data_IF_859357720873
#
_entry.id   IF_859357720873
#
_cell.length_a   1.000
_cell.length_b   1.000
_cell.length_c   1.000
_cell.angle_alpha   90.00
_cell.angle_beta   90.00
_cell.angle_gamma   90.00
#
_symmetry.space_group_name_H-M   'P 1'
#
loop_
_entity.id
_entity.type
_entity.pdbx_description
1 polymer ?
#
# COMPACT_ATOMS: atom_id res chain seq x y z
N UNK A 1 46.97 33.61 24.74
CA UNK A 1 47.82 32.73 23.85
C UNK A 1 46.53 32.75 22.42
N UNK A 2 46.94 33.10 21.20
CA UNK A 2 46.37 33.37 20.07
C UNK A 2 46.61 31.70 19.27
N UNK A 3 45.26 31.47 19.41
CA UNK A 3 44.94 30.29 18.68
C UNK A 3 44.95 30.39 17.39
N UNK A 4 45.96 29.88 16.68
CA UNK A 4 45.66 30.09 14.77
C UNK A 4 45.15 28.89 14.50
N UNK A 5 44.54 28.68 14.18
CA UNK A 5 43.38 27.71 13.43
C UNK A 5 44.04 27.92 12.15
N UNK A 6 44.88 27.30 11.60
CA UNK A 6 45.26 27.12 10.00
C UNK A 6 44.57 25.90 9.64
N UNK A 7 43.18 26.80 9.40
CA UNK A 7 42.15 25.71 8.03
C UNK A 7 42.89 24.94 7.23
N UNK A 8 43.78 24.00 7.06
CA UNK A 8 44.25 23.25 5.64
C UNK A 8 43.38 23.27 4.24
N UNK A 9 43.27 24.50 3.07
CA UNK A 9 43.05 24.19 2.20
C UNK A 9 42.12 23.16 1.24
N UNK A 10 43.13 22.19 2.02
CA UNK A 10 42.37 20.63 1.70
C UNK A 10 41.13 20.09 2.47
N UNK A 11 40.88 20.43 3.92
CA UNK A 11 39.96 19.81 4.41
C UNK A 11 38.56 20.56 4.18
N UNK A 12 38.96 22.20 3.89
CA UNK A 12 38.28 23.29 3.46
C UNK A 12 37.41 22.56 2.06
N UNK A 13 38.07 21.91 1.07
CA UNK A 13 37.53 21.78 -0.15
C UNK A 13 37.25 19.95 0.00
N UNK A 14 37.33 19.03 0.96
CA UNK A 14 36.91 18.20 1.23
C UNK A 14 35.90 18.13 1.73
N UNK A 15 35.24 18.96 2.71
CA UNK A 15 34.05 19.42 3.63
C UNK A 15 33.53 19.87 2.37
N UNK A 16 33.82 20.88 1.34
CA UNK A 16 32.34 21.51 0.63
C UNK A 16 31.72 19.86 -0.72
N UNK A 17 33.34 19.75 -0.93
CA UNK A 17 32.90 17.63 -1.75
C UNK A 17 31.91 17.18 -1.19
N UNK A 18 31.61 16.84 -0.05
CA UNK A 18 30.79 15.88 1.14
C UNK A 18 29.55 16.87 1.05
N UNK A 19 29.66 18.03 1.15
CA UNK A 19 28.52 18.83 1.14
C UNK A 19 27.78 18.93 -0.05
N UNK A 20 28.61 19.27 -1.18
CA UNK A 20 27.69 19.09 -2.50
C UNK A 20 27.55 17.39 -2.60
N UNK A 21 28.04 16.68 -2.44
CA UNK A 21 27.87 15.14 -2.70
C UNK A 21 26.18 15.02 -1.94
N UNK A 22 26.15 15.36 -0.67
CA UNK A 22 24.98 15.12 0.00
C UNK A 22 23.85 15.77 -0.29
N UNK A 23 23.81 16.52 -1.34
CA UNK A 23 22.85 17.43 -1.76
C UNK A 23 22.81 16.87 -3.10
N UNK A 24 23.59 16.67 -3.67
CA UNK A 24 23.24 15.57 -5.00
C UNK A 24 22.34 14.33 -4.57
N UNK A 25 23.32 13.80 -3.71
CA UNK A 25 22.51 12.69 -3.31
C UNK A 25 20.90 12.73 -2.75
N UNK A 26 20.64 13.67 -2.17
CA UNK A 26 19.47 14.20 -1.34
C UNK A 26 18.36 14.44 -2.68
N UNK A 27 18.73 15.40 -3.84
CA UNK A 27 18.18 15.85 -5.15
C UNK A 27 17.84 14.63 -6.16
N UNK A 28 19.27 13.33 -6.00
CA UNK A 28 18.78 12.36 -6.63
C UNK A 28 17.45 11.34 -6.17
N UNK A 29 17.59 11.27 -4.69
CA UNK A 29 16.93 10.54 -4.38
C UNK A 29 15.29 11.23 -4.40
N UNK A 30 15.21 12.33 -4.44
CA UNK A 30 13.84 13.25 -4.38
C UNK A 30 13.47 12.95 -5.55
N UNK A 31 14.02 12.90 -6.98
CA UNK A 31 14.00 12.96 -8.05
C UNK A 31 13.56 11.80 -8.32
N UNK A 32 14.40 10.26 -7.76
CA UNK A 32 13.80 8.81 -7.82
C UNK A 32 12.80 8.40 -6.86
N UNK A 33 11.87 9.58 -6.43
CA UNK A 33 11.03 8.99 -5.22
C UNK A 33 9.50 7.87 -5.51
N UNK A 34 9.46 8.41 -6.92
CA UNK A 34 8.57 7.88 -7.16
C UNK A 34 8.45 5.98 -7.99
N UNK A 35 10.05 6.22 -8.21
CA UNK A 35 10.87 4.89 -8.57
C UNK A 35 10.98 4.33 -7.45
N UNK A 36 11.22 4.73 -6.02
CA UNK A 36 11.20 4.13 -5.50
C UNK A 36 10.02 3.39 -4.37
N UNK A 37 9.25 4.52 -4.54
CA UNK A 37 7.77 3.86 -3.60
C UNK A 37 7.29 2.49 -4.75
N UNK A 38 7.27 2.64 -6.24
CA UNK A 38 6.84 1.56 -6.68
C UNK A 38 7.85 0.11 -6.90
N UNK A 39 8.85 0.57 -6.56
CA UNK A 39 9.88 -0.82 -6.15
C UNK A 39 9.93 -1.14 -4.39
N UNK A 40 9.24 -0.67 -3.37
CA UNK A 40 9.45 -0.28 -2.22
C UNK A 40 7.85 -1.19 -2.30
N UNK A 41 6.87 -1.21 -3.08
CA UNK A 41 5.36 -1.53 -2.73
C UNK A 41 5.18 -2.71 -3.69
N UNK A 42 6.45 -2.99 -4.40
CA UNK A 42 6.92 -4.20 -5.58
C UNK A 42 7.25 -5.14 -4.40
N UNK A 43 7.95 -4.89 -3.76
CA UNK A 43 8.80 -5.50 -2.70
C UNK A 43 7.59 -6.21 -1.60
N UNK A 44 7.10 -5.09 -1.32
CA UNK A 44 6.28 -5.38 -0.26
C UNK A 44 4.98 -6.58 -0.57
N UNK A 45 4.84 -6.53 -1.96
CA UNK A 45 3.56 -7.21 -2.52
C UNK A 45 4.20 -8.46 -2.56
N UNK A 46 5.46 -8.82 -2.98
CA UNK A 46 6.37 -9.99 -3.16
C UNK A 46 6.32 -10.52 -1.69
N UNK A 47 6.30 -10.13 -0.69
CA UNK A 47 6.69 -10.72 0.37
C UNK A 47 5.39 -10.87 1.05
N UNK A 48 4.12 -10.37 1.02
CA UNK A 48 2.99 -10.61 1.12
C UNK A 48 2.50 -11.86 0.47
N UNK A 49 2.75 -12.28 -0.93
CA UNK A 49 2.48 -13.19 -2.02
C UNK A 49 3.41 -13.70 -1.84
N UNK A 50 4.69 -14.09 -1.36
CA UNK A 50 5.30 -15.15 -1.05
C UNK A 50 5.06 -16.39 -0.79
N UNK A 51 3.97 -16.06 0.46
CA UNK A 51 3.61 -17.45 1.38
C UNK A 51 2.23 -18.18 0.56
N UNK A 52 1.04 -17.66 -0.35
CA UNK A 52 0.22 -18.28 -0.43
C UNK A 52 0.87 -18.58 -2.41
N UNK A 53 2.18 -17.59 -2.96
CA UNK A 53 2.40 -18.35 -4.37
C UNK A 53 3.03 -19.63 -3.92
N UNK A 54 4.26 -19.68 -2.55
CA UNK A 54 5.38 -20.94 -2.64
C UNK A 54 4.33 -21.96 -2.43
N UNK A 55 3.17 -21.82 -1.57
CA UNK A 55 2.23 -23.30 -1.35
C UNK A 55 1.45 -23.80 -2.47
N UNK A 56 0.69 -22.72 -3.18
CA UNK A 56 0.06 -22.96 -4.26
C UNK A 56 1.55 -23.71 -5.62
N UNK A 57 2.65 -23.22 -5.70
CA UNK A 57 3.45 -23.32 -6.52
C UNK A 57 4.28 -24.96 -6.47
N UNK A 58 3.47 -25.42 -5.59
CA UNK A 58 4.04 -26.83 -4.25
C UNK A 58 3.66 -27.88 -4.79
N UNK A 59 1.99 -26.93 -5.73
CA UNK A 59 1.02 -28.13 -5.82
C UNK A 59 1.00 -28.26 -7.21
N UNK A 60 1.47 -27.68 -7.97
CA UNK A 60 1.53 -27.57 -9.60
C UNK A 60 2.37 -28.58 -9.90
N UNK A 61 2.02 -29.54 -10.84
CA UNK A 61 3.04 -30.62 -11.73
C UNK A 61 3.84 -29.45 -12.71
N UNK A 62 4.95 -28.96 -12.20
CA UNK A 62 5.99 -28.18 -13.09
C UNK A 62 7.33 -28.97 -13.11
N UNK A 63 8.08 -28.85 -14.21
CA UNK A 63 9.38 -29.44 -14.22
C UNK A 63 10.42 -28.30 -13.79
N UNK A 64 9.77 -27.11 -13.97
CA UNK A 64 10.87 -26.00 -13.44
C UNK A 64 9.58 -24.89 -12.18
N UNK A 65 10.76 -24.33 -11.77
CA UNK A 65 10.38 -23.64 -10.23
C UNK A 65 9.67 -22.74 -10.77
N UNK A 66 10.67 -22.19 -11.68
CA UNK A 66 9.72 -20.84 -12.39
C UNK A 66 8.51 -21.01 -13.03
N UNK A 67 8.32 -21.58 -14.02
CA UNK A 67 6.98 -21.93 -14.02
C UNK A 67 5.71 -22.44 -13.48
N UNK A 68 6.03 -22.99 -12.32
CA UNK A 68 5.20 -22.91 -11.30
C UNK A 68 4.75 -21.78 -10.50
N UNK A 69 5.88 -20.90 -10.80
CA UNK A 69 5.41 -19.90 -9.54
C UNK A 69 4.89 -18.71 -10.48
N UNK A 70 5.18 -18.80 -11.45
CA UNK A 70 4.52 -17.83 -13.03
C UNK A 70 2.81 -18.41 -12.75
N UNK A 71 2.68 -19.68 -12.96
CA UNK A 71 1.21 -19.82 -12.95
C UNK A 71 0.76 -19.96 -11.73
N UNK A 72 1.47 -19.87 -10.53
CA UNK A 72 0.86 -19.69 -9.18
C UNK A 72 0.65 -17.84 -8.99
N UNK A 73 1.67 -17.32 -9.42
CA UNK A 73 1.31 -15.35 -9.30
C UNK A 73 0.26 -15.46 -10.33
N UNK A 74 0.02 -15.66 -11.36
CA UNK A 74 -0.93 -15.27 -12.00
C UNK A 74 -2.45 -15.95 -11.46
N UNK A 75 -2.62 -17.17 -11.07
CA UNK A 75 -3.65 -17.14 -10.98
C UNK A 75 -4.08 -16.44 -9.15
N UNK A 76 -3.18 -16.19 -8.73
CA UNK A 76 -3.51 -15.55 -7.61
C UNK A 76 -3.66 -14.05 -8.09
N UNK A 77 -2.85 -13.23 -8.66
CA UNK A 77 -3.29 -12.03 -9.30
C UNK A 77 -4.78 -12.10 -10.15
N UNK A 78 -5.16 -13.05 -10.75
CA UNK A 78 -6.61 -13.27 -11.60
C UNK A 78 -7.53 -13.51 -10.55
N UNK A 79 -7.89 -14.18 -9.23
CA UNK A 79 -8.33 -14.40 -8.39
C UNK A 79 -8.76 -12.58 -7.58
N UNK A 80 -7.51 -12.48 -7.35
CA UNK A 80 -7.94 -11.17 -6.63
C UNK A 80 -8.16 -9.93 -7.19
N UNK A 81 -7.74 -9.74 -8.93
CA UNK A 81 -8.51 -8.79 -9.68
C UNK A 81 -9.89 -9.23 -9.92
N UNK A 82 -10.39 -10.40 -10.01
CA UNK A 82 -12.09 -10.98 -10.15
C UNK A 82 -12.54 -10.60 -8.95
N UNK A 83 -12.05 -10.76 -7.36
CA UNK A 83 -12.79 -10.39 -6.59
C UNK A 83 -12.52 -9.10 -6.32
N UNK A 84 -11.93 -8.10 -7.04
CA UNK A 84 -12.03 -6.60 -6.88
C UNK A 84 -12.76 -6.24 -8.04
N UNK A 85 -12.96 -6.79 -9.39
CA UNK A 85 -14.00 -6.63 -10.37
C UNK A 85 -15.33 -7.04 -9.44
N UNK A 86 -15.44 -7.80 -8.90
CA UNK A 86 -16.97 -8.12 -8.36
C UNK A 86 -17.43 -7.73 -7.11
N UNK A 87 -16.58 -7.20 -6.65
CA UNK A 87 -16.79 -6.54 -4.43
C UNK A 87 -16.82 -5.10 -4.86
N UNK A 88 -16.11 -4.83 -5.67
CA UNK A 88 -15.89 -3.16 -5.26
C UNK A 88 -17.50 -2.41 -6.20
N UNK A 89 -17.98 -2.73 -7.39
CA UNK A 89 -19.03 -2.09 -7.81
C UNK A 89 -20.26 -1.60 -6.69
N UNK A 90 -20.69 -3.13 -6.09
CA UNK A 90 -21.73 -3.30 -5.04
C UNK A 90 -21.19 -2.13 -3.62
N UNK A 91 -20.36 -2.16 -3.40
CA UNK A 91 -19.82 -1.85 -2.41
C UNK A 91 -20.15 0.22 -2.45
N UNK A 92 -19.67 0.39 -4.31
CA UNK A 92 -19.77 1.73 -4.63
C UNK A 92 -21.07 1.92 -4.29
N UNK A 93 -22.26 1.66 -4.86
CA UNK A 93 -23.61 1.50 -5.08
C UNK A 93 -24.19 1.82 -3.74
N UNK A 94 -23.80 0.85 -2.83
CA UNK A 94 -24.30 0.69 -1.34
C UNK A 94 -24.06 1.57 -0.90
N UNK A 95 -22.60 1.97 -0.66
CA UNK A 95 -22.14 3.46 0.03
C UNK A 95 -23.07 4.38 -0.95
N UNK A 96 -23.34 4.48 -1.91
CA UNK A 96 -23.84 6.23 -2.83
C UNK A 96 -25.39 5.80 -1.65
N UNK A 97 -26.20 4.76 -1.73
CA UNK A 97 -27.68 4.60 -1.14
C UNK A 97 -27.55 4.99 0.11
N UNK A 98 -26.38 4.55 0.93
CA UNK A 98 -26.73 5.04 1.81
C UNK A 98 -26.25 6.18 2.09
N UNK A 99 -25.24 7.40 1.46
CA UNK A 99 -25.92 8.16 1.75
C UNK A 99 -26.60 9.38 1.10
N UNK A 100 -27.76 8.87 0.44
CA UNK A 100 -28.70 8.83 -0.01
C UNK A 100 -29.71 8.86 1.18
N UNK A 101 -29.86 7.86 2.05
CA UNK A 101 -30.61 7.84 2.88
C UNK A 101 -30.31 8.31 4.41
N UNK A 102 -29.21 8.81 4.57
CA UNK A 102 -28.89 9.45 5.81
C UNK A 102 -29.68 10.41 6.07
N UNK A 103 -29.68 11.58 5.42
CA UNK A 103 -30.51 12.54 5.35
C UNK A 103 -32.02 12.52 5.87
N UNK A 104 -32.46 11.23 4.81
CA UNK A 104 -33.97 10.85 5.61
C UNK A 104 -34.11 10.72 6.30
N UNK A 105 -33.07 9.49 7.15
CA UNK A 105 -33.00 9.17 8.27
C UNK A 105 -32.78 10.07 9.71
N UNK A 106 -32.34 10.86 9.56
CA UNK A 106 -31.66 12.17 10.26
C UNK A 106 -33.12 12.56 10.54
N UNK A 107 -33.83 13.46 8.87
CA UNK A 107 -35.06 14.21 9.32
C UNK A 107 -35.94 12.91 9.98
N UNK A 108 -36.52 11.72 9.65
CA UNK A 108 -37.17 11.11 10.13
C UNK A 108 -37.35 10.82 11.57
N UNK A 109 -36.17 10.96 11.83
CA UNK A 109 -35.88 10.93 13.65
C UNK A 109 -36.04 12.06 14.17
N UNK A 110 -36.04 13.57 13.59
CA UNK A 110 -36.12 15.03 14.09
C UNK A 110 -38.03 14.71 14.11
N UNK A 111 -38.68 13.98 12.97
CA UNK A 111 -40.00 14.40 13.18
C UNK A 111 -40.75 13.43 13.94
N UNK A 112 -40.32 12.22 13.88
CA UNK A 112 -40.74 11.03 15.18
C UNK A 112 -40.49 11.33 16.43
N UNK A 113 -38.97 12.02 16.93
CA UNK A 113 -38.77 11.95 18.32
C UNK A 113 -38.76 13.40 18.93
N UNK A 114 -39.80 13.41 19.91
CA UNK A 114 -40.06 14.34 21.25
C UNK A 114 -38.82 15.00 21.56
N UNK A 115 -38.23 14.19 22.07
CA UNK A 115 -36.82 13.97 22.69
C UNK A 115 -35.93 14.33 22.54
N UNK A 116 -35.39 13.78 20.65
CA UNK A 116 -34.33 14.55 20.32
C UNK A 116 -34.27 15.93 19.59
N UNK A 117 -35.78 16.29 19.29
CA UNK A 117 -36.02 17.87 18.80
C UNK A 117 -35.79 18.58 20.24
N UNK A 118 -36.28 18.40 21.44
CA UNK A 118 -36.40 19.08 22.14
C UNK A 118 -34.60 19.48 22.91
N UNK A 119 -33.78 18.06 22.75
CA UNK A 119 -32.72 18.12 23.38
C UNK A 119 -31.31 19.15 22.02
N UNK A 120 -31.75 18.56 20.63
CA UNK A 120 -31.76 20.03 19.35
C UNK A 120 -31.99 21.00 19.87
N UNK A 121 -33.10 21.53 20.16
CA UNK A 121 -33.76 22.92 20.72
C UNK A 121 -32.97 23.60 21.75
N UNK A 122 -32.81 22.58 22.92
CA UNK A 122 -32.25 23.12 24.15
C UNK A 122 -30.58 23.83 24.29
N UNK A 123 -29.68 22.95 23.36
CA UNK A 123 -28.60 23.35 23.22
C UNK A 123 -27.88 23.98 22.04
N UNK A 124 -28.97 24.39 21.23
CA UNK A 124 -28.91 25.35 19.95
C UNK A 124 -28.18 24.30 18.63
N UNK A 125 -28.12 23.26 18.89
CA UNK A 125 -27.12 22.22 17.73
C UNK A 125 -27.77 22.63 16.26
N UNK A 126 -29.07 23.06 16.56
CA UNK A 126 -29.30 23.18 15.25
C UNK A 126 -28.35 23.81 13.96
N UNK A 127 -27.74 24.02 13.71
CA UNK A 127 -27.00 24.57 12.83
C UNK A 127 -25.71 23.85 12.68
N UNK A 128 -25.47 23.05 13.70
CA UNK A 128 -24.26 22.54 13.46
C UNK A 128 -24.92 20.60 13.22
N UNK A 129 -26.41 20.54 13.45
CA UNK A 129 -27.07 19.18 12.51
C UNK A 129 -27.14 19.06 11.49
N UNK A 130 -27.87 20.48 11.08
CA UNK A 130 -27.74 21.04 9.65
C UNK A 130 -26.43 21.60 8.58
N UNK A 131 -25.45 21.71 9.03
CA UNK A 131 -23.82 21.73 8.59
C UNK A 131 -23.66 20.07 8.24
N UNK A 132 -23.45 19.78 9.56
CA UNK A 132 -22.93 18.17 9.34
C UNK A 132 -23.78 17.18 7.95
N UNK A 133 -24.99 17.80 7.95
CA UNK A 133 -26.00 16.41 7.46
C UNK A 133 -25.49 16.98 6.05
N UNK A 134 -25.23 18.20 5.67
CA UNK A 134 -24.81 19.05 4.40
C UNK A 134 -23.21 18.71 4.06
N UNK A 135 -22.70 18.42 5.10
CA UNK A 135 -21.14 18.49 4.36
C UNK A 135 -21.37 16.71 4.47
N UNK A 136 -21.83 16.25 4.58
CA UNK A 136 -21.92 14.71 4.79
C UNK A 136 -22.21 14.39 3.14
N UNK A 137 -23.23 14.94 2.81
CA UNK A 137 -24.07 15.11 1.48
C UNK A 137 -23.70 15.57 0.61
N UNK A 138 -22.69 17.00 0.42
CA UNK A 138 -21.86 17.38 -0.15
C UNK A 138 -20.95 16.11 -0.64
N UNK A 139 -19.67 15.67 0.62
CA UNK A 139 -18.90 15.09 0.35
C UNK A 139 -18.85 13.70 -0.11
N UNK A 140 -20.41 13.02 0.20
CA UNK A 140 -20.97 11.65 -0.60
C UNK A 140 -20.64 11.66 -2.24
N UNK A 141 -21.54 13.07 -2.44
CA UNK A 141 -22.06 13.91 -3.74
C UNK A 141 -20.88 14.20 -4.37
N UNK A 142 -19.61 14.33 -3.66
CA UNK A 142 -18.45 14.72 -4.29
C UNK A 142 -17.50 13.50 -4.50
N UNK A 143 -17.67 12.65 -3.76
CA UNK A 143 -17.02 11.32 -4.00
C UNK A 143 -17.63 10.10 -4.68
N UNK A 144 -19.17 10.49 -5.12
CA UNK A 144 -19.60 9.57 -6.43
C UNK A 144 -19.61 10.15 -6.98
N UNK A 145 -18.85 11.53 -7.34
CA UNK A 145 -19.07 12.14 -8.64
C UNK A 145 -17.63 12.39 -9.66
N UNK A 146 -16.41 12.41 -8.13
CA UNK A 146 -15.31 12.16 -8.35
C UNK A 146 -14.86 10.70 -8.63
N UNK A 147 -15.79 9.30 -8.65
CA UNK A 147 -15.47 8.23 -8.61
C UNK A 147 -15.54 7.64 -9.86
N UNK A 148 -17.20 8.52 -10.38
CA UNK A 148 -17.37 8.66 -12.15
C UNK A 148 -16.59 9.62 -12.72
N UNK A 149 -16.69 10.83 -12.57
CA UNK A 149 -15.90 11.88 -13.26
C UNK A 149 -14.39 10.98 -13.78
N UNK A 150 -13.80 10.57 -12.85
CA UNK A 150 -12.17 10.44 -12.86
C UNK A 150 -11.91 9.06 -13.79
N UNK A 151 -12.62 8.20 -13.97
CA UNK A 151 -13.02 7.66 -15.00
C UNK A 151 -12.91 7.71 -16.75
N UNK A 152 -13.65 9.13 -16.82
CA UNK A 152 -14.14 9.60 -17.91
C UNK A 152 -13.29 10.84 -18.33
N UNK A 153 -12.45 11.90 -17.56
CA UNK A 153 -11.47 12.28 -17.49
C UNK A 153 -10.56 12.15 -17.70
N UNK A 154 -9.93 10.90 -17.26
CA UNK A 154 -8.28 11.01 -17.22
C UNK A 154 -7.74 9.71 -17.74
N UNK A 155 -8.90 9.81 -18.99
CA UNK A 155 -7.68 8.27 -20.44
C UNK A 155 -5.86 8.33 -19.76
N UNK A 156 -5.57 9.76 -19.74
CA UNK A 156 -4.23 9.48 -19.47
C UNK A 156 -3.74 8.84 -17.90
N UNK A 157 -4.49 9.31 -16.84
CA UNK A 157 -4.09 8.71 -15.70
C UNK A 157 -4.94 7.28 -15.35
N UNK A 158 -5.64 6.89 -16.38
CA UNK A 158 -6.25 5.96 -16.21
C UNK A 158 -5.43 4.74 -16.72
N UNK A 159 -4.50 5.22 -17.90
CA UNK A 159 -3.61 4.94 -18.45
C UNK A 159 -1.83 4.44 -17.53
N UNK A 160 -1.27 5.73 -17.40
CA UNK A 160 -0.49 5.77 -16.30
C UNK A 160 -0.67 4.60 -14.96
N UNK A 161 -2.23 4.85 -14.68
CA UNK A 161 -2.37 3.85 -13.05
C UNK A 161 -2.16 2.19 -13.89
N UNK A 162 -2.41 1.87 -15.16
CA UNK A 162 -2.60 0.92 -15.51
C UNK A 162 -0.72 0.08 -15.76
N UNK A 163 -0.67 1.28 -15.84
CA UNK A 163 1.25 0.99 -16.46
C UNK A 163 2.02 0.53 -15.02
N UNK A 164 1.55 1.50 -14.03
CA UNK A 164 2.17 1.78 -12.60
C UNK A 164 1.78 0.26 -12.04
N UNK A 165 0.67 -0.09 -12.27
CA UNK A 165 0.19 -1.45 -11.71
C UNK A 165 0.71 -2.78 -11.91
N UNK A 166 0.66 -2.43 -13.80
CA UNK A 166 1.43 -3.63 -14.37
C UNK A 166 2.93 -3.42 -14.13
N UNK A 167 3.96 -2.48 -13.93
CA UNK A 167 5.05 -2.40 -13.80
C UNK A 167 5.37 -2.96 -12.45
N UNK A 168 4.21 -2.69 -10.88
CA UNK A 168 4.83 -3.36 -10.17
C UNK A 168 3.92 -4.83 -9.66
N UNK A 169 3.44 -5.05 -10.83
CA UNK A 169 3.42 -6.77 -10.72
C UNK A 169 4.07 -7.50 -11.40
N UNK A 170 4.89 -6.58 -12.84
CA UNK A 170 6.22 -7.00 -13.36
C UNK A 170 7.44 -7.27 -11.89
N UNK A 171 7.46 -6.41 -11.60
CA UNK A 171 8.24 -6.36 -10.12
C UNK A 171 8.37 -7.20 -9.13
N UNK A 172 7.03 -7.27 -8.78
CA UNK A 172 6.83 -8.25 -7.91
C UNK A 172 7.10 -9.43 -8.36
N UNK A 173 6.59 -10.16 -9.57
CA UNK A 173 6.62 -11.31 -10.39
C UNK A 173 8.66 -11.86 -9.93
N UNK A 174 9.42 -10.69 -10.81
CA UNK A 174 10.75 -10.58 -10.63
C UNK A 174 11.40 -11.00 -9.51
N UNK A 175 10.81 -10.27 -8.14
CA UNK A 175 11.11 -10.36 -6.57
C UNK A 175 10.69 -12.04 -6.19
N UNK A 176 10.02 -12.27 -6.35
CA UNK A 176 9.65 -13.72 -6.45
C UNK A 176 10.69 -15.04 -6.92
N UNK A 177 10.56 -14.34 -8.11
CA UNK A 177 11.44 -15.88 -8.85
C UNK A 177 12.62 -15.81 -8.15
N UNK A 178 13.33 -14.34 -8.86
CA UNK A 178 14.86 -14.28 -8.27
C UNK A 178 15.37 -13.85 -7.26
N UNK A 179 14.67 -13.60 -5.97
CA UNK A 179 14.65 -13.24 -4.71
C UNK A 179 15.43 -14.23 -4.12
N UNK A 180 15.12 -15.75 -3.79
CA UNK A 180 16.04 -16.73 -3.61
C UNK A 180 17.32 -16.85 -3.94
N UNK A 181 17.48 -16.29 -5.43
CA UNK A 181 18.46 -16.75 -5.87
C UNK A 181 19.79 -15.03 -5.26
N UNK A 182 19.15 -13.72 -5.27
CA UNK A 182 19.84 -13.12 -4.84
C UNK A 182 20.11 -13.01 -3.30
N UNK A 183 19.21 -13.82 -2.34
CA UNK A 183 19.76 -13.62 -1.04
C UNK A 183 20.65 -14.44 -1.08
N UNK A 184 20.87 -15.63 -1.54
CA UNK A 184 22.37 -16.57 -2.03
C UNK A 184 23.75 -15.71 -2.21
N UNK A 185 23.12 -14.78 -3.10
CA UNK A 185 24.62 -14.15 -3.33
C UNK A 185 24.91 -13.57 -2.68
N UNK A 186 23.71 -12.66 -1.58
CA UNK A 186 24.00 -11.42 -0.68
C UNK A 186 24.62 -12.11 0.54
N UNK A 187 24.47 -13.79 0.96
CA UNK A 187 24.86 -14.10 1.79
C UNK A 187 26.28 -14.84 1.97
N UNK A 188 26.37 -14.68 -0.53
CA UNK A 188 28.03 -15.12 -0.66
C UNK A 188 29.30 -14.30 -0.26
N UNK A 189 28.53 -12.96 -0.13
CA UNK A 189 29.64 -11.99 -0.15
C UNK A 189 29.98 -11.64 1.52
N UNK A 190 29.52 -12.60 2.73
CA UNK A 190 30.00 -12.65 3.72
C UNK A 190 31.21 -13.56 3.98
N UNK A 191 32.54 -12.78 4.07
CA UNK A 191 33.40 -13.61 4.39
C UNK A 191 33.54 -13.91 5.70
N UNK A 192 32.99 -13.98 6.87
CA UNK A 192 32.71 -14.38 8.18
C UNK A 192 31.01 -15.16 8.63
N UNK A 193 31.97 -16.43 8.42
CA UNK A 193 30.39 -17.62 8.73
C UNK A 193 29.57 -17.54 9.56
N UNK A 194 30.36 -16.60 10.69
CA UNK A 194 29.28 -16.84 11.83
C UNK A 194 28.46 -15.64 12.21
N UNK A 195 28.95 -14.15 11.58
CA UNK A 195 28.06 -13.19 11.31
C UNK A 195 27.64 -13.59 10.67
N UNK A 196 27.50 -14.05 9.43
CA UNK A 196 26.62 -14.36 8.38
C UNK A 196 25.63 -15.47 8.88
N UNK A 197 25.30 -16.55 9.41
CA UNK A 197 24.15 -17.31 10.14
C UNK A 197 23.24 -16.85 11.00
N UNK A 198 24.50 -15.91 11.75
CA UNK A 198 24.04 -14.77 13.31
C UNK A 198 22.81 -13.87 12.25
N UNK A 199 22.99 -13.45 11.26
CA UNK A 199 22.12 -12.17 10.05
C UNK A 199 21.56 -12.99 9.34
N UNK A 200 21.74 -14.12 9.05
CA UNK A 200 20.43 -14.80 8.12
C UNK A 200 19.49 -15.33 9.25
N UNK A 201 19.91 -15.87 10.46
CA UNK A 201 18.85 -16.34 11.32
C UNK A 201 17.74 -15.21 11.64
N UNK A 202 18.47 -13.85 11.68
CA UNK A 202 17.60 -12.83 12.54
C UNK A 202 16.59 -12.22 10.73
N UNK A 203 17.19 -12.48 9.88
CA UNK A 203 16.08 -12.14 8.58
C UNK A 203 14.91 -13.03 8.28
N UNK A 204 15.50 -14.45 9.10
CA UNK A 204 14.35 -15.53 8.80
C UNK A 204 13.55 -15.36 9.66
N UNK A 205 13.97 -15.01 10.85
CA UNK A 205 12.79 -14.76 11.78
C UNK A 205 11.99 -13.48 11.30
N UNK A 206 12.24 -12.23 10.82
CA UNK A 206 11.30 -11.21 10.64
C UNK A 206 10.43 -11.72 9.04
N UNK A 207 10.96 -12.40 8.06
CA UNK A 207 10.35 -12.99 7.18
C UNK A 207 9.13 -14.14 7.80
N UNK A 208 9.34 -14.67 8.77
CA UNK A 208 8.23 -15.58 9.28
C UNK A 208 7.62 -14.62 9.79
N UNK A 209 7.91 -14.15 11.10
CA UNK A 209 6.91 -13.12 11.94
C UNK A 209 5.99 -12.19 10.49
N UNK A 210 6.33 -11.63 9.69
CA UNK A 210 5.95 -10.59 8.02
C UNK A 210 4.46 -11.48 7.69
N UNK A 211 5.49 -12.84 7.37
CA UNK A 211 4.44 -14.08 6.22
C UNK A 211 3.04 -14.38 7.52
N UNK A 212 3.76 -14.71 8.49
CA UNK A 212 2.86 -14.91 9.66
C UNK A 212 1.52 -13.88 10.16
N UNK A 213 2.13 -12.74 10.16
CA UNK A 213 1.01 -11.98 10.01
C UNK A 213 0.20 -11.26 8.42
N UNK A 214 0.78 -11.70 7.56
CA UNK A 214 0.03 -11.60 6.51
C UNK A 214 -1.21 -12.41 6.55
N UNK A 215 -0.93 -13.75 6.63
CA UNK A 215 -1.55 -15.30 6.62
C UNK A 215 -2.82 -15.29 7.65
N UNK A 216 -2.36 -14.54 8.59
CA UNK A 216 -3.40 -14.46 9.92
C UNK A 216 -4.29 -13.31 9.72
N UNK A 217 -3.70 -12.28 8.77
CA UNK A 217 -5.01 -11.38 8.54
C UNK A 217 -5.54 -11.56 7.45
N UNK A 218 -5.37 -12.30 6.62
CA UNK A 218 -5.97 -12.76 5.35
C UNK A 218 -7.04 -13.71 5.68
N UNK A 219 -6.61 -14.59 6.92
CA UNK A 219 -7.34 -15.51 7.46
C UNK A 219 -8.95 -14.85 7.84
N UNK A 220 -8.26 -13.60 8.70
CA UNK A 220 -9.37 -13.20 9.88
C UNK A 220 -10.28 -12.32 8.88
N UNK A 221 -9.96 -11.98 7.91
CA UNK A 221 -10.39 -10.56 6.56
C UNK A 221 -11.55 -11.91 5.92
N UNK A 222 -11.03 -12.85 5.81
CA UNK A 222 -11.84 -13.96 5.28
C UNK A 222 -12.67 -14.42 6.13
N UNK A 223 -12.34 -14.95 7.03
CA UNK A 223 -13.72 -15.26 8.23
C UNK A 223 -14.91 -13.90 8.16
N UNK A 224 -14.51 -12.28 8.39
CA UNK A 224 -15.12 -11.62 8.65
C UNK A 224 -16.06 -11.32 7.29
N UNK A 225 -15.63 -11.78 6.14
CA UNK A 225 -16.33 -11.14 4.79
C UNK A 225 -17.65 -12.41 4.70
N UNK A 226 -17.45 -13.17 4.86
CA UNK A 226 -18.15 -14.52 5.36
C UNK A 226 -19.55 -14.58 6.32
N UNK A 227 -18.97 -13.31 7.57
CA UNK A 227 -19.97 -13.53 8.46
C UNK A 227 -20.75 -12.39 8.10
#
# INVERSE_FOLDING_TARGET
MKVRIQIETETFVRFWLVVAGLILAAIALYSARTGLLLLGTALFLALALNAPVSKLANYLPGKSRIGSTAIAFVMIVAFIGTFIFLAVPPIIQQTAKFAETVPSLVQNVRERSQVVNRFIHEYNLQDQVDKSAEDLKSSASKWASNAGSNLLSGIGSVFSAIAATFLVLVLTFLMLVEGPGWMKRFWGLYEDRRRMEYHRTIVQRMHRVVSSFIVGQLTISALGAVC
#
